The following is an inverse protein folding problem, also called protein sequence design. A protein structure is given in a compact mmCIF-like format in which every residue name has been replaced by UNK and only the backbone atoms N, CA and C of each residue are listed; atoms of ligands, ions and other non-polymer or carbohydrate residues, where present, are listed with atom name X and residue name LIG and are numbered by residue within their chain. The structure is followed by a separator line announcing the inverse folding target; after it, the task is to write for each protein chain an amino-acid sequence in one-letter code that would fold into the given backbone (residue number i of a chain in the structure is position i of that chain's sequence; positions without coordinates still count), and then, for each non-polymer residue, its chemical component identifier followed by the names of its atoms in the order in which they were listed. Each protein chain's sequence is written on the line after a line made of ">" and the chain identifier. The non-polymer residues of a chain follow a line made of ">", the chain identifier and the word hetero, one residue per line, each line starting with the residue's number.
data_IF_035289904535
#
_entry.id   IF_035289904535
#
_cell.length_a   1.000
_cell.length_b   1.000
_cell.length_c   1.000
_cell.angle_alpha   90.00
_cell.angle_beta   90.00
_cell.angle_gamma   90.00
#
_symmetry.space_group_name_H-M   'P 1'
#
loop_
_entity.id
_entity.type
_entity.pdbx_description
1 polymer ?
#
# COMPACT_ATOMS: atom_id res chain seq x y z
N UNK A 1 -11.89 -27.66 7.44
CA UNK A 1 -11.48 -26.51 6.31
C UNK A 1 -10.28 -26.45 6.43
N UNK A 2 -9.26 -26.65 4.97
CA UNK A 2 -7.77 -26.19 4.89
C UNK A 2 -7.17 -24.70 5.65
N UNK A 3 -6.52 -24.68 6.40
CA UNK A 3 -5.66 -23.10 6.88
C UNK A 3 -5.21 -22.58 5.56
N UNK A 4 -5.22 -21.49 5.88
CA UNK A 4 -4.14 -20.53 4.60
C UNK A 4 -3.47 -19.34 5.22
N UNK A 5 -2.08 -19.32 4.21
CA UNK A 5 -1.44 -18.51 5.11
C UNK A 5 -1.53 -17.01 4.17
N UNK A 6 -1.44 -15.68 4.58
CA UNK A 6 -1.78 -14.54 3.84
C UNK A 6 -0.21 -13.95 3.70
N UNK A 7 0.23 -13.39 2.58
CA UNK A 7 1.33 -13.32 2.14
C UNK A 7 0.82 -11.70 1.00
N UNK A 8 1.76 -10.99 1.44
CA UNK A 8 1.60 -9.65 0.22
C UNK A 8 3.32 -9.31 0.08
N UNK A 9 3.25 -8.56 -1.15
CA UNK A 9 4.79 -8.04 -1.33
C UNK A 9 4.85 -6.73 -0.43
N UNK A 10 5.87 -6.59 -0.48
CA UNK A 10 6.81 -5.57 0.23
C UNK A 10 5.80 -3.89 0.52
N UNK A 11 5.32 -3.50 -0.71
CA UNK A 11 4.52 -2.70 -0.95
C UNK A 11 3.59 -1.97 -0.33
N UNK A 12 2.90 -2.93 0.18
CA UNK A 12 2.24 -2.74 1.69
C UNK A 12 2.91 -1.96 3.21
N UNK A 13 3.83 -1.86 3.14
CA UNK A 13 4.57 -0.74 4.19
C UNK A 13 4.28 -1.80 5.57
N UNK A 14 3.72 -2.87 5.66
CA UNK A 14 3.61 -3.15 6.98
C UNK A 14 5.23 -3.44 7.49
N UNK A 15 5.53 -2.76 8.88
CA UNK A 15 6.09 -3.02 9.77
C UNK A 15 6.57 -4.93 10.21
N UNK A 16 7.37 -4.96 10.41
CA UNK A 16 7.82 -6.85 11.07
C UNK A 16 6.93 -7.09 12.03
N UNK A 17 6.92 -5.99 12.67
CA UNK A 17 5.63 -6.05 14.35
C UNK A 17 4.43 -6.66 13.72
N UNK A 18 3.75 -5.20 12.90
CA UNK A 18 2.80 -5.53 12.32
C UNK A 18 2.12 -6.88 11.61
N UNK A 19 3.50 -7.36 10.97
CA UNK A 19 3.40 -8.57 10.07
C UNK A 19 3.61 -9.81 11.41
N UNK A 20 3.97 -9.70 12.46
CA UNK A 20 4.02 -10.78 13.23
C UNK A 20 2.26 -10.61 13.91
N UNK A 21 1.80 -9.33 14.54
CA UNK A 21 0.66 -9.66 14.99
C UNK A 21 -0.27 -9.77 14.01
N UNK A 22 -0.62 -9.77 13.24
CA UNK A 22 -1.71 -10.13 12.17
C UNK A 22 -1.04 -11.23 11.33
N UNK A 23 0.00 -11.99 11.76
CA UNK A 23 0.44 -13.23 11.02
C UNK A 23 0.64 -12.72 9.34
N UNK A 24 0.65 -12.10 8.72
CA UNK A 24 1.31 -12.07 7.42
C UNK A 24 2.76 -11.77 7.31
N UNK A 25 2.83 -12.67 5.74
CA UNK A 25 4.40 -12.81 5.80
C UNK A 25 4.48 -11.44 4.24
N UNK A 26 5.74 -11.06 4.11
CA UNK A 26 5.59 -10.10 2.91
C UNK A 26 7.05 -10.62 1.92
N UNK A 27 6.70 -10.61 0.76
CA UNK A 27 7.95 -10.51 0.22
C UNK A 27 8.41 -9.37 -0.53
N UNK A 28 9.86 -8.85 -0.13
CA UNK A 28 10.09 -7.63 0.25
C UNK A 28 10.37 -7.51 -1.72
N UNK A 29 10.47 -5.42 -1.71
CA UNK A 29 11.03 -5.00 -2.81
C UNK A 29 12.50 -5.21 -2.82
N UNK A 30 13.08 -4.91 -3.94
CA UNK A 30 14.52 -4.40 -3.59
C UNK A 30 14.54 -3.09 -3.77
N UNK A 31 15.86 -2.24 -3.36
CA UNK A 31 16.19 -1.01 -3.55
C UNK A 31 17.64 -0.50 -4.13
N UNK A 32 18.11 -0.32 -4.66
CA UNK A 32 19.26 0.65 -5.01
C UNK A 32 19.44 1.86 -5.17
N UNK A 33 20.54 2.37 -4.64
CA UNK A 33 21.16 3.46 -4.61
C UNK A 33 22.07 3.96 -5.61
N UNK A 34 22.55 2.99 -6.51
CA UNK A 34 24.03 3.12 -6.75
C UNK A 34 23.54 2.54 -8.63
N UNK A 35 22.31 1.92 -8.28
CA UNK A 35 21.56 1.13 -9.67
C UNK A 35 22.08 -0.15 -10.03
N UNK A 36 23.38 -0.90 -9.06
CA UNK A 36 23.81 -1.63 -9.70
C UNK A 36 23.52 -3.06 -7.81
N UNK A 37 24.00 -1.97 -6.98
CA UNK A 37 23.47 -3.44 -5.83
C UNK A 37 22.07 -2.78 -5.45
N UNK A 38 21.30 -4.40 -5.55
CA UNK A 38 20.25 -4.29 -4.94
C UNK A 38 19.73 -5.13 -3.44
N UNK A 39 19.19 -4.31 -2.27
CA UNK A 39 19.19 -4.85 -1.22
C UNK A 39 17.45 -5.09 -0.95
N UNK A 40 17.89 -6.46 0.05
CA UNK A 40 15.73 -6.03 0.03
C UNK A 40 15.30 -5.72 1.27
N UNK A 41 14.18 -4.92 0.37
CA UNK A 41 13.83 -4.19 2.00
C UNK A 41 13.23 -4.71 3.45
N UNK A 42 13.54 -3.87 4.40
CA UNK A 42 12.98 -4.66 5.76
C UNK A 42 14.09 -5.25 6.37
N UNK A 43 14.55 -6.53 5.17
CA UNK A 43 16.09 -7.61 5.46
C UNK A 43 16.92 -7.08 5.12
N UNK A 44 17.99 -6.81 4.66
CA UNK A 44 19.01 -5.86 4.27
C UNK A 44 19.05 -4.44 4.56
N UNK A 45 18.03 -3.46 4.31
CA UNK A 45 17.79 -2.27 4.09
C UNK A 45 16.88 -1.48 5.19
N UNK A 46 17.56 -1.49 6.02
CA UNK A 46 16.54 -0.23 7.18
C UNK A 46 16.12 0.57 6.74
N UNK A 47 14.49 1.68 7.28
CA UNK A 47 14.39 2.49 6.77
C UNK A 47 15.03 4.09 7.53
N UNK A 48 15.36 3.82 8.16
CA UNK A 48 16.76 4.89 8.77
C UNK A 48 18.24 4.82 7.85
N UNK A 49 18.82 3.91 7.45
CA UNK A 49 19.54 3.79 6.12
C UNK A 49 18.93 4.59 5.20
N UNK A 50 17.35 4.35 4.53
CA UNK A 50 16.89 4.37 3.59
C UNK A 50 16.49 6.11 3.59
N UNK A 51 15.93 6.64 4.32
CA UNK A 51 15.93 8.22 4.54
C UNK A 51 17.20 9.14 4.90
N UNK A 52 18.04 8.47 5.89
CA UNK A 52 18.89 9.07 5.47
C UNK A 52 20.04 9.64 4.07
N UNK A 53 19.81 8.50 3.23
CA UNK A 53 19.77 8.73 1.75
C UNK A 53 19.55 9.50 1.05
N UNK A 54 18.09 9.14 1.26
CA UNK A 54 17.10 9.55 0.33
C UNK A 54 16.78 11.33 1.08
N UNK A 55 17.30 11.98 1.94
CA UNK A 55 17.03 13.41 2.59
C UNK A 55 18.63 13.83 2.54
N UNK A 56 19.35 13.29 3.19
CA UNK A 56 20.81 14.20 3.35
C UNK A 56 21.47 13.96 2.14
N UNK A 57 21.81 12.91 1.62
CA UNK A 57 22.13 12.61 0.27
C UNK A 57 21.46 13.05 -1.02
N UNK A 58 20.07 13.21 -1.09
CA UNK A 58 19.62 13.96 -2.01
C UNK A 58 19.12 12.78 -2.78
N UNK A 59 19.48 11.65 -2.85
CA UNK A 59 19.23 10.39 -3.46
C UNK A 59 18.24 10.20 -4.78
N UNK A 60 18.26 9.47 -5.68
CA UNK A 60 17.15 9.00 -6.46
C UNK A 60 17.00 7.29 -6.41
N UNK A 61 17.04 6.62 -5.34
CA UNK A 61 17.11 5.31 -5.24
C UNK A 61 16.09 4.72 -6.40
N UNK A 62 16.39 3.37 -6.83
CA UNK A 62 15.56 2.96 -7.42
C UNK A 62 15.33 1.39 -7.07
N UNK A 63 14.14 0.90 -7.69
CA UNK A 63 13.48 -0.35 -6.95
C UNK A 63 13.50 -1.41 -8.27
N UNK A 64 13.72 -2.63 -7.73
CA UNK A 64 13.10 -3.59 -8.41
C UNK A 64 12.13 -4.44 -7.91
N UNK A 65 11.11 -5.43 -8.41
CA UNK A 65 10.33 -5.79 -8.02
C UNK A 65 10.53 -7.21 -7.57
N UNK A 66 10.20 -8.00 -6.54
CA UNK A 66 10.31 -8.96 -6.00
C UNK A 66 9.92 -10.19 -7.03
N UNK A 67 11.16 -11.01 -7.66
CA UNK A 67 11.33 -12.23 -8.51
C UNK A 67 10.36 -13.32 -8.51
N UNK A 68 9.88 -14.07 -9.71
CA UNK A 68 9.35 -15.46 -9.46
C UNK A 68 10.16 -16.47 -8.37
N UNK A 69 11.22 -16.74 -8.18
CA UNK A 69 11.62 -17.19 -7.80
C UNK A 69 11.69 -16.62 -5.95
N UNK A 70 11.27 -15.10 -5.76
CA UNK A 70 11.47 -15.18 -4.51
C UNK A 70 10.22 -15.44 -3.67
N UNK A 71 8.92 -15.43 -5.23
CA UNK A 71 7.56 -15.54 -4.78
C UNK A 71 7.17 -17.42 -4.38
N UNK A 72 8.14 -17.96 -4.99
CA UNK A 72 8.03 -19.82 -4.87
C UNK A 72 8.76 -19.87 -3.47
N UNK A 73 10.14 -19.49 -3.46
CA UNK A 73 10.52 -19.26 -2.08
C UNK A 73 9.77 -19.22 -0.84
N UNK A 74 8.89 -18.42 -0.69
CA UNK A 74 8.30 -17.38 0.48
C UNK A 74 6.61 -18.32 0.48
N UNK A 75 6.20 -19.15 -0.97
CA UNK A 75 4.97 -20.00 -0.75
C UNK A 75 5.38 -21.59 -0.42
N UNK A 76 6.18 -21.88 -1.21
CA UNK A 76 6.50 -23.32 -0.92
C UNK A 76 6.28 -23.55 0.41
N UNK A 77 6.93 -23.40 1.89
CA UNK A 77 7.04 -23.71 2.99
C UNK A 77 5.40 -24.04 3.59
N UNK A 78 4.50 -22.69 3.31
CA UNK A 78 3.30 -22.85 3.60
C UNK A 78 2.64 -23.93 2.89
N UNK A 79 2.84 -24.38 1.19
CA UNK A 79 2.18 -25.44 0.52
C UNK A 79 2.38 -26.68 1.16
N UNK A 80 4.27 -27.00 1.84
CA UNK A 80 4.23 -28.24 2.41
C UNK A 80 3.80 -28.79 3.49
N UNK A 81 3.57 -27.24 4.11
CA UNK A 81 2.85 -27.02 5.53
C UNK A 81 1.33 -27.78 5.70
N UNK A 82 0.99 -27.98 4.08
CA UNK A 82 -1.11 -28.38 3.59
C UNK A 82 -1.58 -26.95 3.80
N UNK A 83 -0.70 -25.74 3.70
CA UNK A 83 -1.76 -24.23 4.09
C UNK A 83 -2.20 -23.81 2.16
N UNK A 84 -3.68 -23.77 1.99
CA UNK A 84 -3.67 -22.86 1.17
C UNK A 84 -2.98 -21.52 0.80
N UNK A 85 -3.12 -20.80 0.05
CA UNK A 85 -2.49 -19.46 0.05
C UNK A 85 -3.26 -18.44 -0.52
N UNK A 86 -3.27 -17.43 0.27
CA UNK A 86 -3.82 -15.82 -0.60
C UNK A 86 -2.61 -14.56 -0.49
N UNK A 87 -2.31 -14.03 -1.72
CA UNK A 87 -1.52 -13.36 -2.04
C UNK A 87 -2.24 -12.05 -2.29
N UNK A 88 -2.05 -10.72 -1.72
CA UNK A 88 -2.42 -9.40 -2.10
C UNK A 88 -1.58 -8.48 -2.25
N UNK A 89 -1.39 -8.21 -3.57
CA UNK A 89 -0.42 -7.04 -4.13
C UNK A 89 -0.62 -5.68 -4.40
N UNK A 90 0.30 -5.09 -4.50
CA UNK A 90 0.42 -3.41 -5.43
C UNK A 90 -0.36 -3.59 -6.59
N UNK A 91 -1.01 -2.54 -6.62
CA UNK A 91 -1.86 -2.34 -8.08
C UNK A 91 -1.03 -3.50 -9.12
N UNK A 92 -1.32 -3.37 -10.22
CA UNK A 92 -0.74 -4.29 -11.05
C UNK A 92 -0.17 -2.66 -12.58
N UNK A 93 -1.03 -1.53 -12.16
CA UNK A 93 -0.06 -0.27 -12.84
C UNK A 93 0.70 0.14 -12.50
N UNK A 94 1.00 0.19 -10.86
CA UNK A 94 2.33 0.09 -10.78
C UNK A 94 3.59 -0.52 -10.63
N UNK A 95 3.53 -1.94 -10.67
CA UNK A 95 4.80 -3.09 -10.24
C UNK A 95 4.01 -4.09 -11.10
N UNK A 96 5.10 -4.89 -11.52
CA UNK A 96 4.94 -6.54 -12.50
C UNK A 96 4.78 -7.22 -10.87
N UNK A 97 5.00 -6.64 -9.87
CA UNK A 97 4.89 -7.90 -8.50
C UNK A 97 3.96 -8.82 -8.43
N UNK A 98 2.55 -8.70 -8.70
CA UNK A 98 1.93 -9.47 -9.21
C UNK A 98 1.65 -10.02 -10.09
N UNK A 99 2.58 -10.42 -11.09
CA UNK A 99 3.06 -10.65 -12.56
C UNK A 99 4.11 -12.12 -11.98
N UNK A 100 4.94 -11.85 -11.66
CA UNK A 100 5.91 -12.56 -10.74
C UNK A 100 5.07 -13.84 -9.59
N UNK A 101 4.44 -13.42 -9.05
CA UNK A 101 3.29 -13.93 -8.02
C UNK A 101 2.29 -15.25 -8.83
N UNK A 102 1.67 -14.51 -9.84
CA UNK A 102 0.75 -15.30 -10.95
C UNK A 102 1.95 -16.29 -11.24
N UNK A 103 3.34 -16.16 -12.07
CA UNK A 103 3.73 -16.59 -12.69
C UNK A 103 4.33 -17.78 -11.22
N UNK A 104 4.78 -17.51 -10.51
CA UNK A 104 4.81 -18.35 -9.03
C UNK A 104 4.16 -19.45 -9.11
N UNK A 105 3.03 -19.02 -9.04
CA UNK A 105 1.24 -19.77 -8.87
C UNK A 105 1.28 -21.37 -10.07
N UNK A 106 1.68 -20.79 -10.65
CA UNK A 106 1.52 -21.63 -12.07
C UNK A 106 2.70 -22.79 -12.06
N UNK A 107 3.81 -22.26 -11.48
CA UNK A 107 4.93 -23.10 -11.24
C UNK A 107 4.60 -24.34 -9.61
N UNK A 108 3.73 -23.23 -8.64
CA UNK A 108 3.42 -24.48 -7.68
C UNK A 108 2.52 -25.28 -7.67
N UNK A 109 1.65 -24.70 -8.96
CA UNK A 109 0.52 -25.58 -9.05
C UNK A 109 0.55 -27.33 -9.54
N UNK A 110 1.40 -27.29 -10.14
CA UNK A 110 1.71 -28.66 -10.74
C UNK A 110 2.67 -29.15 -9.43
N UNK A 111 3.55 -28.39 -8.65
CA UNK A 111 3.74 -29.34 -7.36
C UNK A 111 2.90 -29.65 -6.52
N UNK A 112 2.00 -28.77 -6.24
CA UNK A 112 0.78 -28.70 -5.15
C UNK A 112 -0.57 -28.88 -6.11
N UNK A 113 -1.21 -29.90 -6.94
CA UNK A 113 -2.23 -29.72 -7.19
C UNK A 113 -3.14 -29.57 -6.25
N UNK A 114 -3.47 -29.92 -5.30
CA UNK A 114 -4.77 -29.92 -4.18
C UNK A 114 -4.49 -28.80 -3.50
N UNK A 115 -3.92 -27.26 -3.53
CA UNK A 115 -3.31 -25.99 -2.56
C UNK A 115 -4.16 -25.11 -3.84
N UNK A 116 -4.87 -24.77 -2.82
CA UNK A 116 -5.59 -23.55 -3.60
C UNK A 116 -4.54 -22.14 -3.39
N UNK A 117 -4.04 -21.25 -4.38
CA UNK A 117 -3.41 -20.14 -4.26
C UNK A 117 -4.16 -19.38 -5.21
N UNK A 118 -4.79 -18.17 -4.19
CA UNK A 118 -5.08 -16.83 -4.76
C UNK A 118 -4.27 -15.76 -4.76
N UNK A 119 -4.29 -15.12 -5.79
CA UNK A 119 -3.60 -13.93 -6.11
C UNK A 119 -4.38 -12.91 -6.85
N UNK A 120 -4.90 -11.62 -5.50
CA UNK A 120 -5.21 -10.66 -5.81
C UNK A 120 -4.65 -9.15 -5.66
N UNK A 121 -4.95 -8.20 -6.58
CA UNK A 121 -4.22 -7.34 -7.22
C UNK A 121 -5.47 -6.06 -6.03
N UNK A 122 -4.86 -5.77 -5.25
CA UNK A 122 -4.92 -4.99 -4.14
C UNK A 122 -6.14 -3.22 -4.98
N UNK A 123 -5.26 -3.03 -6.23
CA UNK A 123 -5.74 -1.53 -6.74
C UNK A 123 -5.08 -0.44 -6.10
N UNK A 124 -4.40 -0.51 -5.44
CA UNK A 124 -3.84 0.26 -4.04
C UNK A 124 -2.27 -0.19 -3.96
N UNK A 125 -1.47 0.74 -3.42
CA UNK A 125 -0.13 0.54 -2.80
C UNK A 125 -0.02 1.03 -1.02
N UNK A 126 1.18 0.69 -0.53
CA UNK A 126 0.92 1.43 1.02
C UNK A 126 -0.11 1.32 2.36
N UNK A 127 -0.18 2.34 2.76
CA UNK A 127 -1.46 2.11 3.50
C UNK A 127 -2.53 1.12 2.98
N UNK A 128 -3.31 1.43 2.24
CA UNK A 128 -4.34 1.10 1.73
C UNK A 128 -4.31 -0.34 1.38
N UNK A 129 -3.24 -0.77 1.03
CA UNK A 129 -3.18 -2.43 0.68
C UNK A 129 -2.79 -3.04 2.14
N UNK A 130 -2.09 -2.43 2.89
CA UNK A 130 -2.22 -2.55 4.35
C UNK A 130 -3.51 -2.84 5.21
N UNK A 131 -4.66 -2.06 4.81
CA UNK A 131 -5.68 -1.82 6.02
C UNK A 131 -6.11 -2.97 5.52
N UNK A 132 -6.41 -3.39 3.83
CA UNK A 132 -7.03 -4.53 3.37
C UNK A 132 -6.44 -6.04 3.60
N UNK A 133 -5.23 -5.69 3.91
CA UNK A 133 -4.51 -7.44 4.61
C UNK A 133 -4.88 -7.49 6.09
N UNK A 134 -5.07 -6.32 6.92
CA UNK A 134 -5.21 -6.10 7.97
C UNK A 134 -6.42 -6.70 8.31
N UNK A 135 -7.81 -6.22 7.49
CA UNK A 135 -8.79 -6.60 7.47
C UNK A 135 -8.94 -8.42 7.27
N UNK A 136 -8.65 -8.59 5.79
CA UNK A 136 -8.32 -9.74 5.64
C UNK A 136 -7.87 -10.98 6.56
N UNK A 137 -6.93 -10.72 7.49
CA UNK A 137 -5.92 -11.27 8.45
C UNK A 137 -7.12 -11.24 10.03
N UNK A 138 -8.36 -10.59 10.12
CA UNK A 138 -9.44 -10.15 11.30
C UNK A 138 -10.32 -11.27 10.97
N UNK A 139 -10.65 -11.34 9.81
CA UNK A 139 -11.57 -12.56 8.91
C UNK A 139 -10.85 -13.91 9.36
N UNK A 140 -9.31 -14.06 8.82
CA UNK A 140 -9.07 -15.33 9.41
C UNK A 140 -9.11 -16.11 10.76
N UNK A 141 -8.81 -14.86 11.20
CA UNK A 141 -8.88 -15.31 13.02
C UNK A 141 -10.09 -15.25 13.78
N UNK A 142 -11.43 -14.91 12.59
CA UNK A 142 -12.52 -14.90 13.12
C UNK A 142 -12.94 -16.27 12.45
N UNK A 143 -12.45 -17.29 11.88
CA UNK A 143 -12.45 -18.31 11.00
C UNK A 143 -12.93 -18.22 9.66
N UNK A 144 -13.24 -17.30 8.97
CA UNK A 144 -13.51 -17.49 7.80
C UNK A 144 -12.88 -18.06 6.71
N UNK A 145 -13.36 -18.56 6.02
CA UNK A 145 -12.93 -19.27 4.83
C UNK A 145 -11.88 -18.30 3.70
N UNK A 146 -10.91 -19.26 2.89
CA UNK A 146 -10.05 -18.73 1.90
C UNK A 146 -11.24 -17.68 0.84
N UNK A 147 -11.93 -18.40 0.34
CA UNK A 147 -12.97 -17.50 -0.35
C UNK A 147 -13.50 -16.57 -0.29
N UNK A 148 -14.55 -16.70 1.47
CA UNK A 148 -15.16 -15.35 2.05
C UNK A 148 -13.97 -14.26 1.84
N UNK A 149 -12.78 -14.49 2.43
CA UNK A 149 -11.70 -13.27 2.23
C UNK A 149 -11.40 -13.19 0.82
N UNK A 150 -11.32 -13.92 -0.38
CA UNK A 150 -11.17 -13.28 -1.34
C UNK A 150 -12.59 -12.61 -1.83
N UNK A 151 -13.38 -13.33 -1.53
CA UNK A 151 -14.26 -12.30 -2.00
C UNK A 151 -14.70 -10.79 -1.44
N UNK A 152 -14.54 -10.57 -0.25
CA UNK A 152 -14.41 -9.17 0.72
C UNK A 152 -13.31 -8.66 -0.02
N UNK A 153 -12.00 -9.28 -0.45
CA UNK A 153 -10.94 -8.46 -1.25
C UNK A 153 -11.27 -7.75 -2.75
N UNK A 154 -12.29 -8.63 -3.50
CA UNK A 154 -12.71 -8.24 -4.60
C UNK A 154 -13.28 -7.01 -4.87
N UNK A 155 -14.45 -6.99 -4.07
CA UNK A 155 -15.00 -6.14 -2.88
C UNK A 155 -14.55 -4.53 -3.11
N UNK A 156 -14.08 -4.88 -1.87
CA UNK A 156 -13.27 -3.99 -0.87
C UNK A 156 -12.38 -2.97 -2.02
N UNK A 157 -11.36 -3.64 -2.62
CA UNK A 157 -10.64 -2.72 -3.74
C UNK A 157 -10.94 -1.67 -4.35
N UNK A 158 -12.40 -1.66 -4.68
CA UNK A 158 -13.10 -0.58 -5.32
C UNK A 158 -13.69 0.67 -4.09
N UNK A 159 -13.57 0.38 -3.31
CA UNK A 159 -14.00 1.14 -2.21
C UNK A 159 -12.78 1.55 -1.44
N UNK A 160 -11.63 1.45 -1.80
CA UNK A 160 -10.34 1.55 -1.09
C UNK A 160 -9.54 2.52 -2.00
N UNK A 161 -9.03 3.45 -1.19
CA UNK A 161 -8.26 4.76 -1.93
C UNK A 161 -7.17 5.19 -1.19
N UNK A 162 -6.37 5.73 -1.97
CA UNK A 162 -5.54 6.59 -1.13
C UNK A 162 -5.62 8.25 -1.65
N UNK A 163 -5.50 9.37 -0.56
CA UNK A 163 -5.52 10.46 -1.02
C UNK A 163 -4.36 11.25 -0.23
N UNK A 164 -3.34 11.42 -1.08
CA UNK A 164 -1.98 12.05 -0.79
C UNK A 164 -1.22 13.11 -1.41
N UNK A 165 -0.72 14.00 -0.54
CA UNK A 165 0.56 15.16 -1.00
C UNK A 165 1.86 15.00 -0.63
N UNK A 166 2.54 15.10 -2.09
CA UNK A 166 3.83 14.99 -2.45
C UNK A 166 4.79 16.14 -2.61
N UNK A 167 6.21 16.05 -2.05
CA UNK A 167 6.87 17.14 -2.09
C UNK A 167 7.39 17.59 -3.30
N UNK A 168 7.16 16.83 -4.72
CA UNK A 168 7.33 17.13 -5.63
C UNK A 168 7.35 16.00 -7.12
N UNK A 169 6.96 16.52 -7.89
CA UNK A 169 6.39 15.50 -9.19
C UNK A 169 7.93 14.60 -9.65
N UNK A 170 9.01 15.35 -9.10
CA UNK A 170 10.30 14.77 -9.76
C UNK A 170 10.51 13.19 -9.82
N UNK A 171 10.23 12.30 -8.21
CA UNK A 171 10.51 10.95 -8.11
C UNK A 171 9.32 10.51 -8.72
N UNK A 172 7.99 10.33 -9.01
CA UNK A 172 7.23 9.80 -10.00
C UNK A 172 7.91 9.88 -11.77
N UNK A 173 8.20 11.01 -12.15
CA UNK A 173 8.61 11.21 -13.29
C UNK A 173 10.33 10.02 -13.11
N UNK A 174 11.42 10.25 -12.50
CA UNK A 174 12.22 9.46 -12.38
C UNK A 174 12.30 8.13 -12.34
N UNK A 175 11.10 7.52 -11.61
CA UNK A 175 10.31 6.33 -11.26
C UNK A 175 9.12 5.79 -12.56
N UNK A 176 9.28 6.11 -13.22
CA UNK A 176 8.52 6.08 -14.34
C UNK A 176 6.75 6.05 -14.19
N UNK A 177 6.31 6.36 -12.63
CA UNK A 177 4.87 6.06 -11.68
C UNK A 177 4.44 6.91 -12.01
N UNK A 178 4.50 8.11 -12.75
CA UNK A 178 3.87 9.42 -13.13
C UNK A 178 2.93 9.19 -13.82
N UNK A 179 2.25 8.23 -14.29
CA UNK A 179 0.93 7.63 -14.78
C UNK A 179 0.08 8.95 -16.03
N UNK A 180 -0.61 9.13 -15.46
CA UNK A 180 -1.94 10.31 -16.27
C UNK A 180 -1.30 11.31 -16.02
N UNK A 181 -1.08 11.84 -14.55
CA UNK A 181 -0.48 12.72 -14.20
C UNK A 181 0.42 13.52 -14.20
N UNK A 182 1.22 13.32 -15.53
CA UNK A 182 2.03 13.11 -16.20
C UNK A 182 2.11 15.08 -16.88
N UNK A 183 1.11 15.34 -17.26
CA UNK A 183 0.82 16.71 -17.39
C UNK A 183 0.83 17.68 -16.67
N UNK A 184 0.63 17.55 -15.15
CA UNK A 184 0.81 18.51 -14.31
C UNK A 184 2.21 18.83 -14.34
N UNK A 185 3.48 17.88 -14.79
CA UNK A 185 4.60 18.36 -14.41
C UNK A 185 5.70 19.50 -15.28
N UNK A 186 4.92 19.76 -16.55
CA UNK A 186 5.13 21.42 -16.95
C UNK A 186 5.43 22.25 -17.04
N UNK A 187 4.96 23.38 -15.74
CA UNK A 187 4.33 24.21 -15.35
C UNK A 187 5.16 24.92 -14.08
N UNK A 188 5.27 23.85 -12.71
CA UNK A 188 5.00 24.62 -11.03
C UNK A 188 6.05 24.64 -10.66
N UNK A 189 6.68 25.77 -10.88
CA UNK A 189 7.96 25.29 -9.76
C UNK A 189 6.80 26.03 -7.97
N UNK A 190 7.18 25.21 -6.90
CA UNK A 190 6.85 25.75 -5.41
C UNK A 190 5.53 25.16 -5.09
N UNK A 191 4.68 24.28 -6.03
CA UNK A 191 3.48 23.65 -5.89
C UNK A 191 3.38 22.23 -5.33
N UNK A 192 2.81 22.05 -4.28
CA UNK A 192 2.72 20.32 -3.56
C UNK A 192 1.19 19.69 -4.63
N UNK A 193 1.83 18.60 -5.50
CA UNK A 193 0.95 17.95 -5.94
C UNK A 193 -0.27 17.42 -4.88
N UNK A 194 -1.63 17.18 -5.02
CA UNK A 194 -2.27 16.01 -4.46
C UNK A 194 -2.98 15.57 -4.97
N UNK A 195 -2.59 14.28 -4.99
CA UNK A 195 -3.10 13.00 -5.72
C UNK A 195 -4.00 11.89 -5.00
N UNK A 196 -4.52 11.20 -6.35
CA UNK A 196 -5.65 10.26 -5.49
C UNK A 196 -5.48 8.77 -6.11
N UNK A 197 -5.18 7.74 -5.51
CA UNK A 197 -5.19 6.61 -5.92
C UNK A 197 -6.43 5.81 -5.71
N UNK A 198 -6.76 5.17 -6.99
CA UNK A 198 -8.07 4.65 -6.72
C UNK A 198 -8.43 3.59 -8.08
N UNK A 199 -9.12 2.47 -8.08
CA UNK A 199 -9.16 1.79 -9.36
C UNK A 199 -7.84 1.52 -9.67
N UNK A 200 -6.44 1.60 -9.10
CA UNK A 200 -5.71 1.28 -9.62
C UNK A 200 -4.89 2.46 -10.08
N UNK A 201 -5.39 3.25 -10.18
CA UNK A 201 -4.61 4.68 -11.00
C UNK A 201 -4.54 5.82 -10.66
N UNK A 202 -3.27 6.41 -10.37
CA UNK A 202 -3.15 7.77 -10.05
C UNK A 202 -4.24 9.15 -10.71
N UNK A 203 -4.55 9.65 -10.30
CA UNK A 203 -5.10 10.64 -10.22
C UNK A 203 -4.87 12.14 -9.96
N UNK A 204 -5.18 13.13 -10.64
CA UNK A 204 -5.02 14.40 -10.10
C UNK A 204 -6.00 14.64 -9.01
N UNK A 205 -5.39 14.81 -7.78
CA UNK A 205 -6.50 15.37 -6.43
C UNK A 205 -6.91 16.93 -6.49
N UNK A 206 -5.42 17.78 -6.91
CA UNK A 206 -5.53 19.15 -6.66
C UNK A 206 -3.85 19.57 -6.41
N UNK A 207 -3.79 20.56 -5.99
CA UNK A 207 -2.30 21.07 -5.75
C UNK A 207 -2.99 22.24 -4.22
N UNK A 208 -1.56 22.45 -3.93
CA UNK A 208 -1.37 23.95 -3.13
C UNK A 208 0.15 23.67 -2.35
N UNK A 209 0.19 25.43 -2.63
CA UNK A 209 1.74 25.99 -2.15
C UNK A 209 2.03 25.87 -0.56
N UNK A 210 1.21 25.13 0.15
CA UNK A 210 1.83 24.98 1.56
C UNK A 210 1.32 23.67 2.39
N UNK A 211 2.01 22.96 2.88
CA UNK A 211 1.92 22.02 3.78
C UNK A 211 0.51 21.78 4.84
N UNK A 212 0.57 23.19 5.05
CA UNK A 212 -0.66 23.33 5.78
C UNK A 212 -2.11 23.25 5.60
N UNK A 213 -2.08 24.12 4.46
CA UNK A 213 -3.20 23.77 3.53
C UNK A 213 -3.63 22.19 2.69
N UNK A 214 -2.10 21.97 2.42
CA UNK A 214 -2.08 20.71 1.71
C UNK A 214 -2.76 19.45 2.45
N UNK A 215 -2.55 19.69 4.17
CA UNK A 215 -3.26 18.52 4.61
C UNK A 215 -4.72 18.68 5.13
N UNK A 216 -5.12 20.14 5.29
CA UNK A 216 -6.70 20.72 5.14
C UNK A 216 -6.85 19.60 3.92
N UNK A 217 -6.87 19.77 3.00
CA UNK A 217 -7.41 19.54 1.44
C UNK A 217 -7.71 18.00 1.37
N UNK A 218 -6.12 17.27 2.07
CA UNK A 218 -6.10 15.68 2.20
C UNK A 218 -7.90 15.52 2.83
N UNK A 219 -8.01 16.12 4.21
CA UNK A 219 -9.02 15.76 4.85
C UNK A 219 -10.34 16.54 4.17
N UNK A 220 -10.16 17.31 3.34
CA UNK A 220 -11.49 17.46 2.99
C UNK A 220 -11.77 17.14 1.85
N UNK A 221 -11.04 16.25 0.98
CA UNK A 221 -11.06 15.92 -0.47
C UNK A 221 -11.58 14.23 0.42
N UNK A 222 -11.02 13.73 1.44
CA UNK A 222 -11.43 12.07 2.34
C UNK A 222 -13.32 12.83 2.60
N UNK A 223 -13.63 13.99 2.85
CA UNK A 223 -14.98 14.17 3.59
C UNK A 223 -15.92 13.96 2.28
N UNK A 224 -15.19 14.69 0.87
CA UNK A 224 -15.63 14.84 -0.41
C UNK A 224 -16.15 13.48 -0.70
N UNK A 225 -15.53 12.93 -0.72
CA UNK A 225 -15.68 11.33 -0.92
C UNK A 225 -16.48 10.57 -0.23
N UNK A 226 -16.52 10.30 0.54
CA UNK A 226 -18.21 10.00 1.69
C UNK A 226 -19.58 10.95 1.42
N UNK A 227 -19.36 12.47 1.31
CA UNK A 227 -20.62 13.12 1.16
C UNK A 227 -21.13 12.76 -0.96
N UNK A 228 -20.00 12.64 -1.69
CA UNK A 228 -20.46 11.64 -3.19
C UNK A 228 -20.76 10.80 -3.16
N UNK A 229 -20.19 9.43 -2.75
CA UNK A 229 -20.51 8.16 -2.43
C UNK A 229 -22.20 8.30 -1.97
N UNK A 230 -22.44 8.80 -0.90
CA UNK A 230 -23.70 8.22 0.23
C UNK A 230 -22.60 7.42 1.02
N UNK A 231 -21.44 6.78 1.19
CA UNK A 231 -21.28 6.05 2.27
C UNK A 231 -21.26 6.48 3.46
N UNK A 232 -21.21 5.91 4.88
CA UNK A 232 -21.14 6.59 6.22
C UNK A 232 -19.84 6.08 6.39
N UNK A 233 -19.22 6.91 6.76
CA UNK A 233 -17.18 6.74 7.55
C UNK A 233 -17.59 5.80 8.81
N UNK A 234 -18.58 5.72 9.62
CA UNK A 234 -18.15 4.48 10.69
C UNK A 234 -17.94 3.13 9.83
N UNK A 235 -18.85 2.95 8.87
CA UNK A 235 -18.08 1.84 8.12
C UNK A 235 -16.54 1.32 7.38
N UNK A 236 -15.76 2.41 7.64
CA UNK A 236 -14.60 2.79 7.27
C UNK A 236 -13.78 2.80 8.41
N UNK A 237 -12.09 1.87 8.38
CA UNK A 237 -10.87 2.84 8.85
C UNK A 237 -10.30 3.45 8.11
N UNK A 238 -9.75 4.38 8.53
CA UNK A 238 -8.39 5.21 8.02
C UNK A 238 -7.37 4.65 8.72
N UNK A 239 -6.02 5.31 7.94
CA UNK A 239 -4.71 5.26 8.39
C UNK A 239 -3.72 6.36 7.49
N UNK A 240 -2.92 7.45 8.30
CA UNK A 240 -1.88 8.65 8.10
C UNK A 240 -0.80 7.55 7.69
N UNK A 241 -0.27 7.92 6.45
CA UNK A 241 1.04 7.67 6.50
C UNK A 241 2.05 8.79 5.66
N UNK A 242 3.06 8.81 6.39
CA UNK A 242 4.11 9.76 5.95
C UNK A 242 5.14 8.99 5.71
N UNK A 243 5.92 10.04 4.89
CA UNK A 243 7.69 9.46 4.39
C UNK A 243 8.66 9.93 5.77
N UNK A 244 9.18 11.16 5.45
CA UNK A 244 10.13 11.89 6.54
C UNK A 244 9.45 12.97 7.83
N UNK A 245 8.07 13.18 7.63
CA UNK A 245 7.75 14.31 7.89
C UNK A 245 6.50 14.06 8.75
N UNK A 246 7.00 13.21 10.30
CA UNK A 246 6.34 12.49 11.39
C UNK A 246 5.13 13.37 11.78
N UNK A 247 6.09 14.75 12.21
CA UNK A 247 4.65 15.34 12.78
C UNK A 247 3.95 16.22 11.95
N UNK A 248 3.43 15.63 10.55
CA UNK A 248 2.37 15.83 10.14
C UNK A 248 0.99 14.59 10.71
N UNK A 249 1.81 13.90 11.33
CA UNK A 249 0.50 12.66 11.34
C UNK A 249 -0.21 13.19 12.68
N UNK A 250 0.22 13.60 13.96
CA UNK A 250 -0.65 14.28 14.66
C UNK A 250 -1.78 15.18 14.11
N UNK A 251 -1.07 16.38 13.82
CA UNK A 251 -2.18 17.61 13.37
C UNK A 251 -3.45 16.62 12.05
N UNK A 252 -2.76 15.76 10.72
CA UNK A 252 -3.56 15.09 9.99
C UNK A 252 -4.84 14.22 10.98
N UNK A 253 -4.32 13.82 11.74
CA UNK A 253 -5.23 12.52 12.70
C UNK A 253 -6.72 13.62 13.30
N UNK A 254 -6.23 14.71 13.80
CA UNK A 254 -6.53 15.63 14.74
C UNK A 254 -7.76 16.14 14.02
N UNK A 255 -7.31 16.43 12.45
CA UNK A 255 -8.39 17.06 11.28
C UNK A 255 -9.38 16.22 11.01
N UNK A 256 -8.67 14.47 10.60
CA UNK A 256 -9.84 13.53 10.42
C UNK A 256 -10.99 13.72 11.22
N UNK A 257 -10.47 13.67 12.59
CA UNK A 257 -11.32 13.26 13.73
C UNK A 257 -12.49 14.10 13.81
N UNK A 258 -12.17 16.11 13.61
CA UNK A 258 -12.96 16.85 13.73
C UNK A 258 -13.99 16.84 12.68
N UNK A 259 -13.35 16.73 11.30
CA UNK A 259 -14.08 16.50 9.90
C UNK A 259 -15.43 15.08 9.83
N UNK A 260 -14.81 14.47 10.62
CA UNK A 260 -14.87 12.55 10.04
C UNK A 260 -14.85 11.77 11.73
N UNK A 261 -15.88 12.80 12.48
CA UNK A 261 -15.50 12.22 14.02
C UNK A 261 -16.46 10.29 14.22
N UNK A 262 -16.84 9.63 13.17
CA UNK A 262 -17.19 8.43 13.23
C UNK A 262 -16.50 7.72 12.09
N UNK A 263 -15.12 8.22 11.71
CA UNK A 263 -14.17 7.30 10.95
C UNK A 263 -13.16 6.63 12.00
N UNK A 264 -12.96 5.80 11.96
CA UNK A 264 -11.88 4.77 12.99
C UNK A 264 -10.75 4.74 12.34
N UNK A 265 -9.76 5.81 13.40
CA UNK A 265 -8.15 6.13 12.79
C UNK A 265 -7.42 4.69 13.36
N UNK A 266 -6.86 3.73 12.81
CA UNK A 266 -5.89 3.16 13.20
C UNK A 266 -4.87 3.49 13.35
N UNK A 267 -3.63 2.79 13.74
CA UNK A 267 -2.19 3.11 14.28
C UNK A 267 -1.34 3.44 12.23
N UNK A 268 -0.83 4.80 12.98
CA UNK A 268 -0.21 5.69 11.83
C UNK A 268 0.92 4.48 10.90
N UNK A 269 1.21 5.00 9.78
CA UNK A 269 2.48 4.31 8.73
C UNK A 269 3.69 5.01 8.24
N UNK A 270 4.80 4.81 8.58
CA UNK A 270 5.85 4.95 8.04
C UNK A 270 6.28 4.61 6.78
N UNK A 271 5.87 5.41 5.80
CA UNK A 271 5.85 4.84 4.06
C UNK A 271 7.25 3.85 3.61
N UNK A 272 7.45 2.55 3.38
CA UNK A 272 8.43 1.90 2.95
C UNK A 272 9.50 2.44 1.58
N UNK A 273 10.34 2.14 2.26
CA UNK A 273 11.67 2.48 1.09
C UNK A 273 11.11 2.39 -0.39
N UNK A 274 10.59 1.57 -0.71
CA UNK A 274 9.88 0.98 -2.31
C UNK A 274 9.04 2.26 -2.71
N UNK A 275 8.15 2.27 -1.78
CA UNK A 275 6.92 3.76 -2.32
C UNK A 275 7.38 4.62 -1.81
N UNK A 276 8.62 5.14 -1.22
CA UNK A 276 9.25 6.50 -0.94
C UNK A 276 10.20 7.08 -2.28
N UNK A 277 10.69 5.59 -2.49
CA UNK A 277 11.57 5.62 -3.59
C UNK A 277 11.02 6.43 -4.78
N UNK A 278 10.23 6.06 -4.94
CA UNK A 278 8.68 6.75 -6.00
C UNK A 278 7.79 7.99 -5.90
N UNK A 279 7.62 7.88 -4.60
CA UNK A 279 6.89 9.31 -4.34
C UNK A 279 7.43 10.53 -3.38
N UNK A 280 8.68 10.55 -3.17
CA UNK A 280 9.80 11.25 -2.71
C UNK A 280 9.91 11.47 -1.06
N UNK A 281 10.56 12.61 -0.62
CA UNK A 281 10.35 13.09 0.79
C UNK A 281 9.21 14.06 0.78
N UNK A 282 9.15 14.28 2.30
CA UNK A 282 7.65 15.34 1.87
C UNK A 282 6.28 14.66 1.57
N UNK A 283 6.24 13.21 1.53
CA UNK A 283 4.76 12.25 1.58
C UNK A 283 4.14 12.68 2.64
N UNK A 284 2.90 12.72 2.35
CA UNK A 284 1.68 12.59 3.69
C UNK A 284 0.67 12.13 3.07
N UNK A 285 -0.26 11.14 3.75
CA UNK A 285 -0.92 10.54 2.75
C UNK A 285 -2.38 10.02 3.62
N UNK A 286 -3.64 10.02 3.57
CA UNK A 286 -4.86 9.24 4.12
C UNK A 286 -5.14 8.07 3.17
N UNK A 287 -4.98 6.90 3.68
CA UNK A 287 -5.48 5.93 3.32
C UNK A 287 -6.54 5.40 4.13
N UNK A 288 -7.79 4.89 3.02
CA UNK A 288 -8.72 4.44 3.75
C UNK A 288 -9.54 3.28 3.17
N UNK A 289 -9.94 1.78 4.02
CA UNK A 289 -10.80 1.05 3.78
C UNK A 289 -11.92 0.63 4.32
N UNK A 290 -12.96 0.02 3.43
CA UNK A 290 -14.11 -0.25 4.25
C UNK A 290 -14.32 -1.60 5.11
N UNK A 291 -14.44 -1.82 6.58
CA UNK A 291 -14.52 -2.72 7.23
C UNK A 291 -15.26 -4.22 6.14
N UNK A 292 -14.75 -5.16 6.43
CA UNK A 292 -15.26 -6.75 6.05
C UNK A 292 -16.73 -6.82 6.43
N UNK A 293 -17.00 -6.52 7.70
CA UNK A 293 -18.65 -6.81 7.99
C UNK A 293 -19.11 -5.89 7.52
N UNK A 294 -19.14 -4.85 6.57
CA UNK A 294 -20.07 -3.86 6.14
C UNK A 294 -20.26 -4.92 4.49
N UNK A 295 -19.68 -5.81 3.95
CA UNK A 295 -19.77 -6.63 3.09
C UNK A 295 -21.26 -7.85 3.10
N UNK A 296 -21.83 -7.86 2.15
CA UNK A 296 -22.24 -9.16 2.20
C UNK A 296 -21.64 -10.04 1.16
N UNK A 297 -20.79 -11.34 2.06
CA UNK A 297 -20.19 -12.26 1.85
C UNK A 297 -20.60 -13.30 1.87
#
# INVERSE_FOLDING_TARGET
>A
MHSFQIFSDGACDLTLEAQNAYQISTVPFYVSFDGKTYLKELKELTLDHFYHHLIEEKGFPKTSLPSVHDFVEAFTPALEAGKDILSLHITHTLSGSMQSALTAKLMLEEEFPNAKIHIVDSHNATGSQALLLMEAARMQQEGKSLEEVVSYLEQAKKDTRIIFMIGSLTHLQRGGRIGKIAALSSNILKIKPIIVLRDGEIHVGGATRSRKKGIAELVKLTAEHFQKSGENPADYIAMVGTTDVTEEIAPTEALLKAELPQLELVSPLQIGATISSHTGPGTTGICIAKRYECYSL
#
